data_IF_927754835899
#
_entry.id   IF_927754835899
#
_cell.length_a   1.000
_cell.length_b   1.000
_cell.length_c   1.000
_cell.angle_alpha   90.00
_cell.angle_beta   90.00
_cell.angle_gamma   90.00
#
_symmetry.space_group_name_H-M   'P 1'
#
loop_
_entity.id
_entity.type
_entity.pdbx_description
1 polymer ?
#
# COMPACT_ATOMS: atom_id res chain seq x y z
N UNK A 1 12.72 1.07 -29.33
CA UNK A 1 12.71 0.77 -27.58
C UNK A 1 12.62 1.96 -27.12
N UNK A 2 11.22 2.76 -26.65
CA UNK A 2 11.50 3.83 -26.08
C UNK A 2 10.93 3.51 -24.79
N UNK A 3 11.51 4.26 -23.83
CA UNK A 3 11.47 4.07 -21.93
C UNK A 3 11.01 5.41 -21.67
N UNK A 4 10.10 5.59 -21.45
CA UNK A 4 9.49 6.87 -20.99
C UNK A 4 9.33 6.54 -19.31
N UNK A 5 10.32 6.90 -18.64
CA UNK A 5 9.92 6.68 -16.84
C UNK A 5 10.36 7.97 -15.76
N UNK A 6 10.75 8.97 -16.38
CA UNK A 6 11.35 9.94 -15.61
C UNK A 6 10.94 11.29 -15.07
N UNK A 7 9.43 11.47 -15.24
CA UNK A 7 9.18 12.64 -14.94
C UNK A 7 8.01 12.58 -13.17
N UNK A 8 7.67 11.84 -12.93
CA UNK A 8 6.78 12.02 -11.77
C UNK A 8 7.45 11.67 -9.97
N UNK A 9 8.65 11.78 -9.81
CA UNK A 9 9.55 11.44 -8.68
C UNK A 9 9.82 12.97 -7.87
N UNK A 10 9.14 14.10 -8.28
CA UNK A 10 9.68 15.32 -7.43
C UNK A 10 8.14 15.68 -6.57
N UNK A 11 7.18 14.69 -7.07
CA UNK A 11 6.23 15.29 -6.11
C UNK A 11 6.28 14.52 -4.65
N UNK A 12 6.36 13.11 -4.88
CA UNK A 12 6.46 12.49 -3.47
C UNK A 12 7.40 12.89 -2.51
N UNK A 13 8.63 13.34 -2.76
CA UNK A 13 9.92 14.25 -1.64
C UNK A 13 9.14 14.83 -0.84
N UNK A 14 7.90 16.13 -1.70
CA UNK A 14 7.40 17.22 -0.90
C UNK A 14 6.65 16.73 0.27
N UNK A 15 5.52 15.16 -0.17
CA UNK A 15 4.45 15.08 0.52
C UNK A 15 5.20 14.71 2.51
N UNK A 16 5.28 15.35 3.20
CA UNK A 16 5.44 14.77 4.51
C UNK A 16 4.64 13.56 5.20
N UNK A 17 3.45 13.47 5.09
CA UNK A 17 2.51 12.16 5.30
C UNK A 17 2.52 10.88 4.33
N UNK A 18 2.72 10.04 5.27
CA UNK A 18 2.85 9.02 5.03
C UNK A 18 1.41 8.40 4.33
N UNK A 19 0.29 8.75 4.66
CA UNK A 19 -0.72 8.76 4.19
C UNK A 19 -1.08 8.95 2.97
N UNK A 20 -0.47 10.29 2.84
CA UNK A 20 -0.59 10.59 1.64
C UNK A 20 0.36 10.30 0.28
N UNK A 21 1.40 9.82 0.70
CA UNK A 21 2.42 9.25 -0.13
C UNK A 21 1.99 7.88 -0.65
N UNK A 22 1.27 6.97 0.55
CA UNK A 22 0.55 5.93 0.37
C UNK A 22 -0.72 6.20 -0.44
N UNK A 23 -1.62 7.15 -0.30
CA UNK A 23 -2.75 7.67 -1.33
C UNK A 23 -2.11 7.56 -2.95
N UNK A 24 -0.99 8.80 -3.09
CA UNK A 24 -0.60 9.20 -4.47
C UNK A 24 -0.12 7.50 -5.05
N UNK A 25 0.79 6.59 -4.64
CA UNK A 25 1.10 5.72 -5.02
C UNK A 25 -0.37 4.08 -5.37
N UNK A 26 -1.21 4.33 -4.31
CA UNK A 26 -2.57 3.56 -5.20
C UNK A 26 -3.21 4.16 -6.08
N UNK A 27 -3.31 5.78 -6.24
CA UNK A 27 -3.94 6.37 -7.48
C UNK A 27 -2.99 6.22 -8.65
N UNK A 28 -1.44 5.71 -8.66
CA UNK A 28 -0.70 5.28 -9.90
C UNK A 28 -0.95 4.16 -10.34
N UNK A 29 -0.76 3.43 -9.10
CA UNK A 29 -0.55 1.40 -9.34
C UNK A 29 -2.11 1.74 -8.89
N UNK A 30 -2.81 1.19 -9.08
CA UNK A 30 -4.44 0.70 -8.64
C UNK A 30 -4.31 -1.09 -8.69
N UNK A 31 -3.40 -2.21 -9.34
CA UNK A 31 -2.78 -3.43 -8.88
C UNK A 31 -2.85 -3.32 -7.36
N UNK A 32 -1.75 -2.50 -6.59
CA UNK A 32 -1.60 -2.33 -5.44
C UNK A 32 -2.21 -2.12 -4.62
N UNK A 33 -3.64 -1.64 -4.83
CA UNK A 33 -5.06 -1.52 -3.77
C UNK A 33 -5.22 -3.14 -3.42
N UNK A 34 -4.81 -3.87 -4.45
CA UNK A 34 -4.87 -6.00 -4.10
C UNK A 34 -4.04 -6.46 -3.29
N UNK A 35 -2.79 -5.77 -3.32
CA UNK A 35 -1.74 -6.67 -2.63
C UNK A 35 -0.68 -5.65 -1.66
N UNK A 36 -0.92 -6.05 -0.36
CA UNK A 36 0.17 -5.04 0.41
C UNK A 36 1.86 -5.47 0.59
N UNK A 37 1.92 -6.43 -0.37
CA UNK A 37 3.46 -6.40 -0.70
C UNK A 37 3.82 -5.90 -1.62
N UNK A 38 3.18 -5.75 -2.67
CA UNK A 38 3.20 -4.88 -3.58
C UNK A 38 3.09 -3.18 -3.20
N UNK A 39 2.61 -2.61 -2.50
CA UNK A 39 2.23 -1.37 -2.16
C UNK A 39 3.63 -1.02 -1.67
N UNK A 40 4.34 -2.07 -0.34
CA UNK A 40 5.01 -1.99 0.26
C UNK A 40 6.62 -1.50 -0.86
N UNK A 41 6.58 -2.34 -2.11
CA UNK A 41 8.11 -2.02 -2.75
C UNK A 41 7.69 -0.97 -3.70
N UNK A 42 6.37 -1.11 -3.73
CA UNK A 42 6.33 -0.02 -4.35
C UNK A 42 6.82 1.61 -3.99
N UNK A 43 6.10 1.48 -2.67
CA UNK A 43 6.39 2.39 -1.62
C UNK A 43 7.93 2.68 -1.17
N UNK A 44 9.00 1.86 -1.10
CA UNK A 44 10.12 1.83 -1.21
C UNK A 44 11.05 2.35 -1.97
N UNK A 45 10.47 1.84 -2.97
CA UNK A 45 10.83 2.42 -4.44
C UNK A 45 10.69 3.66 -4.43
N UNK A 46 9.50 4.31 -4.83
CA UNK A 46 8.82 5.00 -5.21
C UNK A 46 8.94 6.83 -4.25
N UNK A 47 9.37 6.00 -2.90
CA UNK A 47 9.09 7.10 -1.81
C UNK A 47 10.18 6.87 -1.29
N UNK A 48 10.64 6.02 -0.78
CA UNK A 48 12.35 6.33 -0.08
C UNK A 48 13.64 6.12 -0.91
N UNK A 49 13.52 6.20 -2.21
CA UNK A 49 14.25 5.55 -3.13
C UNK A 49 14.83 4.34 -2.76
N UNK A 50 14.41 3.48 -2.25
CA UNK A 50 15.02 2.03 -1.84
C UNK A 50 15.01 1.11 -2.83
N UNK A 51 15.66 0.71 -3.83
CA UNK A 51 15.73 -1.09 -4.70
C UNK A 51 16.63 -2.28 -3.85
N UNK A 52 16.97 -1.96 -3.09
CA UNK A 52 18.12 -3.22 -2.15
C UNK A 52 17.41 -3.61 -1.16
N UNK A 53 16.93 -4.86 -0.48
CA UNK A 53 16.20 -5.80 0.15
C UNK A 53 17.63 -5.35 1.38
N UNK A 54 18.29 -5.34 1.59
CA UNK A 54 19.49 -4.47 2.86
C UNK A 54 18.71 -3.15 3.33
N UNK A 55 18.47 -2.35 2.64
CA UNK A 55 18.28 -0.85 3.02
C UNK A 55 16.59 -0.95 3.19
N UNK A 56 15.89 -1.85 3.34
CA UNK A 56 14.36 -1.90 3.52
C UNK A 56 14.53 -1.72 5.00
N UNK A 57 15.65 -2.09 6.04
CA UNK A 57 15.46 -1.70 7.17
C UNK A 57 15.45 -0.29 8.23
N UNK A 58 16.16 0.18 6.97
CA UNK A 58 15.69 2.08 7.46
C UNK A 58 14.57 2.58 6.81
N UNK A 59 14.03 1.82 5.66
CA UNK A 59 12.60 2.24 5.43
C UNK A 59 11.36 2.40 5.79
N UNK A 60 10.66 3.34 5.40
CA UNK A 60 9.15 2.94 6.50
C UNK A 60 8.78 1.77 6.72
N UNK A 61 8.40 1.79 7.46
CA UNK A 61 8.00 0.23 7.75
C UNK A 61 6.84 -0.22 7.35
N UNK A 62 6.71 -1.36 6.92
CA UNK A 62 5.89 -2.29 5.93
C UNK A 62 4.22 -2.00 7.43
N UNK A 63 4.38 -1.90 8.44
CA UNK A 63 3.26 -1.78 9.17
C UNK A 63 2.62 -0.19 9.46
N UNK A 64 3.39 0.75 9.09
CA UNK A 64 3.38 1.92 8.78
C UNK A 64 2.48 2.62 7.41
N UNK A 65 2.61 1.89 6.77
CA UNK A 65 2.09 1.72 4.96
C UNK A 65 1.02 1.40 4.89
N UNK A 66 1.08 -0.28 6.05
CA UNK A 66 -0.46 -0.93 6.33
C UNK A 66 -1.71 -0.30 7.04
N UNK A 67 -1.08 0.09 7.89
CA UNK A 67 -2.09 1.20 8.69
C UNK A 67 -2.29 2.51 8.05
N UNK A 68 -1.62 2.92 7.44
CA UNK A 68 -1.59 4.26 6.53
C UNK A 68 -2.73 3.48 5.49
N UNK A 69 -3.01 2.39 5.24
CA UNK A 69 -3.89 1.96 3.89
C UNK A 69 -5.33 1.96 4.69
N UNK A 70 -5.32 1.16 5.86
CA UNK A 70 -6.28 0.80 6.44
C UNK A 70 -6.92 1.76 7.08
N UNK A 71 -6.30 3.14 7.29
CA UNK A 71 -7.22 4.35 7.51
C UNK A 71 -7.48 4.87 5.96
N UNK A 72 -7.13 4.55 5.11
CA UNK A 72 -7.73 5.37 3.74
C UNK A 72 -8.89 4.32 3.90
N UNK A 73 -8.74 3.32 3.52
CA UNK A 73 -9.70 2.43 3.36
C UNK A 73 -10.82 2.24 4.47
N UNK A 74 -10.77 2.74 5.54
CA UNK A 74 -11.77 3.31 6.79
C UNK A 74 -12.92 4.22 6.17
N UNK A 75 -12.23 5.04 5.37
CA UNK A 75 -12.37 6.67 4.68
C UNK A 75 -13.54 6.24 3.16
N UNK A 76 -13.47 4.97 3.02
CA UNK A 76 -14.07 4.74 1.39
C UNK A 76 -13.45 4.82 0.80
N UNK A 77 -12.06 5.23 0.82
CA UNK A 77 -11.39 6.21 -0.30
C UNK A 77 -10.05 4.95 -0.25
N UNK A 78 -10.09 4.69 -2.42
CA UNK A 78 -9.13 3.89 -2.84
C UNK A 78 -9.62 2.52 -2.72
N UNK A 79 -10.56 1.79 -2.35
CA UNK A 79 -11.09 0.67 -2.04
C UNK A 79 -10.69 -0.37 -3.29
N UNK A 80 -9.90 -1.38 -2.58
CA UNK A 80 -9.95 -2.55 -3.85
C UNK A 80 -10.57 -2.13 -4.91
N UNK A 81 -9.91 -2.99 -6.22
CA UNK A 81 -10.59 -2.40 -7.38
C UNK A 81 -10.82 -3.68 -7.65
N UNK A 82 -10.81 -5.07 -7.07
CA UNK A 82 -10.72 -6.60 -7.21
C UNK A 82 -12.12 -6.70 -6.22
N UNK A 83 -13.47 -7.23 -6.50
CA UNK A 83 -14.01 -7.77 -5.92
C UNK A 83 -13.89 -8.89 -4.70
N UNK A 84 -13.20 -9.67 -5.44
CA UNK A 84 -12.83 -10.82 -4.89
C UNK A 84 -12.04 -10.57 -3.66
N UNK A 85 -11.30 -10.05 -3.46
CA UNK A 85 -9.97 -9.18 -2.63
C UNK A 85 -10.78 -8.16 -1.73
N UNK A 86 -11.93 -7.51 -2.01
CA UNK A 86 -12.90 -6.86 -1.04
C UNK A 86 -13.50 -8.01 -0.15
N UNK A 87 -14.18 -8.58 -0.82
CA UNK A 87 -15.21 -10.03 0.08
C UNK A 87 -14.32 -10.93 0.95
N UNK A 88 -12.86 -11.24 0.71
CA UNK A 88 -12.15 -12.09 1.55
C UNK A 88 -11.49 -10.72 2.65
N UNK A 89 -11.63 -9.95 2.01
CA UNK A 89 -11.56 -9.13 3.59
C UNK A 89 -11.69 -8.80 4.71
N UNK A 90 -13.30 -8.40 4.02
CA UNK A 90 -14.60 -8.23 4.83
C UNK A 90 -14.57 -9.65 5.92
N UNK A 91 -14.80 -10.70 5.21
CA UNK A 91 -14.37 -12.34 5.45
C UNK A 91 -13.56 -12.44 7.26
N UNK A 92 -12.40 -12.18 6.49
CA UNK A 92 -11.55 -11.83 7.52
C UNK A 92 -11.80 -11.03 8.69
N UNK A 93 -12.44 -9.67 8.60
CA UNK A 93 -12.82 -8.66 9.60
C UNK A 93 -13.68 -9.60 10.54
N UNK A 94 -14.36 -10.28 9.69
CA UNK A 94 -16.12 -10.80 10.01
C UNK A 94 -15.40 -11.73 11.48
N UNK A 95 -14.44 -12.52 10.93
CA UNK A 95 -14.36 -13.91 11.38
C UNK A 95 -12.98 -13.41 12.72
N UNK A 96 -12.33 -12.72 12.66
CA UNK A 96 -11.39 -11.66 13.53
C UNK A 96 -12.37 -11.21 14.56
N UNK A 97 -13.37 -10.77 14.38
CA UNK A 97 -14.06 -9.73 15.15
C UNK A 97 -14.95 -11.15 16.01
N UNK A 98 -15.31 -12.02 15.35
CA UNK A 98 -16.18 -13.09 15.92
C UNK A 98 -15.62 -14.11 16.31
N UNK A 99 -14.40 -13.50 16.78
CA UNK A 99 -13.55 -14.94 17.19
C UNK A 99 -13.49 -16.02 16.95
N UNK A 100 -13.66 -16.59 15.34
CA UNK A 100 -13.91 -17.54 14.65
C UNK A 100 -12.90 -17.60 13.67
N UNK A 101 -11.95 -17.08 14.01
CA UNK A 101 -10.82 -16.64 13.20
C UNK A 101 -9.77 -18.48 13.31
N UNK A 102 -9.62 -19.22 12.18
CA UNK A 102 -8.79 -20.28 12.17
C UNK A 102 -7.18 -20.34 12.90
N UNK A 103 -7.33 -20.02 13.98
CA UNK A 103 -5.69 -20.52 14.31
C UNK A 103 -5.05 -22.11 13.75
N UNK A 104 -4.51 -21.96 12.97
CA UNK A 104 -4.09 -22.57 12.34
C UNK A 104 -2.53 -22.31 11.77
#
# INVERSE_FOLDING_TARGET
MQHPAQLETTTLDSIKKTKDKVRFILQKYPEARNNDNLLCSLYWREADGIEDLLAVQFATSAEAIRRSRQLLNSKGILLATDPKVLEKRKQKEREMRSGLSKIS
#
